data_IF_324368162623
#
_entry.id   IF_324368162623
#
_cell.length_a   1.000
_cell.length_b   1.000
_cell.length_c   1.000
_cell.angle_alpha   90.00
_cell.angle_beta   90.00
_cell.angle_gamma   90.00
#
_symmetry.space_group_name_H-M   'P 1'
#
loop_
_entity.id
_entity.type
_entity.pdbx_description
1 polymer ?
#
# COMPACT_ATOMS: atom_id res chain seq x y z
N UNK A 1 -20.09 -13.69 19.15
CA UNK A 1 -18.68 -12.90 19.96
C UNK A 1 -18.48 -12.40 18.61
N UNK A 2 -17.83 -10.99 19.12
CA UNK A 2 -17.69 -9.80 17.78
C UNK A 2 -16.23 -10.38 16.61
N UNK A 3 -16.58 -10.20 15.61
CA UNK A 3 -15.77 -10.59 14.97
C UNK A 3 -14.72 -9.40 14.38
N UNK A 4 -14.95 -8.37 14.65
CA UNK A 4 -13.98 -7.38 14.56
C UNK A 4 -12.63 -7.68 15.68
N UNK A 5 -11.82 -7.48 15.90
CA UNK A 5 -10.45 -7.93 16.38
C UNK A 5 -9.90 -6.50 16.77
N UNK A 6 -9.25 -5.97 16.27
CA UNK A 6 -8.63 -4.77 16.44
C UNK A 6 -9.03 -3.77 15.68
N UNK A 7 -9.51 -2.51 16.30
CA UNK A 7 -9.33 -1.16 15.86
C UNK A 7 -8.44 -0.34 15.79
N UNK A 8 -7.92 0.51 14.69
CA UNK A 8 -6.59 1.28 14.95
C UNK A 8 -6.94 2.82 14.01
N UNK A 9 -6.91 3.47 14.58
CA UNK A 9 -6.73 5.07 13.95
C UNK A 9 -5.37 5.80 13.13
N UNK A 10 -5.57 5.71 12.10
CA UNK A 10 -4.27 6.67 10.91
C UNK A 10 -3.79 7.07 12.00
N UNK A 11 -2.45 7.36 12.03
CA UNK A 11 -1.63 8.22 12.81
C UNK A 11 -0.84 9.27 11.36
N UNK A 12 -0.96 10.27 12.03
CA UNK A 12 0.45 10.99 11.12
C UNK A 12 1.73 10.71 11.34
N UNK A 13 2.46 10.29 9.73
CA UNK A 13 4.04 10.36 9.82
C UNK A 13 4.31 11.15 9.05
N UNK A 14 5.56 11.70 9.23
CA UNK A 14 6.47 12.19 8.38
C UNK A 14 7.17 11.77 7.11
N UNK A 15 7.46 12.22 5.82
CA UNK A 15 7.91 11.29 4.96
C UNK A 15 9.09 12.26 4.10
N UNK A 16 9.38 13.63 4.93
CA UNK A 16 10.31 14.73 4.69
C UNK A 16 9.69 16.08 4.06
N UNK A 17 8.88 16.14 3.04
CA UNK A 17 8.57 17.58 2.53
C UNK A 17 6.61 16.80 2.63
N UNK A 18 6.29 16.22 2.80
CA UNK A 18 4.85 15.69 3.34
C UNK A 18 4.01 14.59 4.24
N UNK A 19 3.06 15.01 4.83
CA UNK A 19 2.39 14.33 6.06
C UNK A 19 1.62 12.88 5.21
N UNK A 20 1.71 11.66 5.84
CA UNK A 20 0.92 10.75 5.42
C UNK A 20 -0.07 10.22 6.52
N UNK A 21 -0.79 9.53 6.77
CA UNK A 21 -1.56 8.93 7.26
C UNK A 21 -1.01 7.40 7.72
N UNK A 22 -0.08 6.52 8.55
CA UNK A 22 -0.29 5.41 8.53
C UNK A 22 -0.85 4.82 9.15
N UNK A 23 -0.91 3.50 9.02
CA UNK A 23 -2.21 2.60 8.67
C UNK A 23 -1.88 1.18 9.09
N UNK A 24 -0.31 0.58 8.35
CA UNK A 24 0.58 -0.11 9.16
C UNK A 24 1.69 -0.08 8.84
N UNK A 25 2.85 -0.13 9.97
CA UNK A 25 2.74 -1.32 10.89
C UNK A 25 2.29 -0.19 11.75
N UNK A 26 1.67 -1.70 13.02
CA UNK A 26 1.83 -0.84 14.39
C UNK A 26 2.19 -1.94 15.33
N UNK A 27 1.88 -1.34 16.72
CA UNK A 27 2.83 -2.52 17.88
C UNK A 27 1.94 -3.62 18.03
N UNK A 28 0.65 -3.78 17.78
CA UNK A 28 -0.16 -5.02 17.71
C UNK A 28 -0.39 -5.55 17.02
N UNK A 29 -0.25 -5.01 15.46
CA UNK A 29 -0.35 -5.87 14.17
C UNK A 29 1.22 -5.26 13.53
N UNK A 30 2.09 -6.02 12.99
CA UNK A 30 3.32 -5.83 11.86
C UNK A 30 2.45 -6.06 10.59
N UNK A 31 1.55 -7.15 10.57
CA UNK A 31 1.11 -7.19 9.12
C UNK A 31 -0.37 -7.53 8.98
N UNK A 32 -0.85 -7.92 7.67
CA UNK A 32 -2.11 -8.18 7.67
C UNK A 32 -1.77 -9.42 6.34
N UNK A 33 -1.99 -10.55 6.47
CA UNK A 33 -1.54 -11.75 5.69
C UNK A 33 0.14 -10.95 5.10
N UNK A 34 0.37 -11.20 3.74
CA UNK A 34 1.31 -10.57 3.26
C UNK A 34 1.23 -9.08 3.34
N UNK A 35 0.73 -8.01 3.92
CA UNK A 35 1.25 -6.69 3.67
C UNK A 35 1.44 -6.52 4.95
N UNK A 36 2.78 -5.50 4.97
CA UNK A 36 3.51 -4.80 6.06
C UNK A 36 3.59 -3.35 6.24
N UNK A 37 3.07 -2.71 5.20
CA UNK A 37 3.15 -1.28 5.40
C UNK A 37 2.17 -0.69 4.65
N UNK A 38 1.28 0.22 5.13
CA UNK A 38 0.31 0.53 4.40
C UNK A 38 0.55 2.54 4.67
N UNK A 39 0.61 3.56 4.10
CA UNK A 39 0.29 4.62 3.86
C UNK A 39 -0.50 5.37 3.04
N UNK A 40 -1.52 5.92 3.54
CA UNK A 40 -2.06 7.25 3.32
C UNK A 40 -1.62 8.27 3.07
N UNK A 41 -1.81 8.73 1.77
CA UNK A 41 -1.38 10.37 1.12
C UNK A 41 -2.82 10.91 1.00
N UNK A 42 -3.09 12.34 1.60
CA UNK A 42 -3.83 12.94 1.36
C UNK A 42 -5.38 12.60 1.95
N UNK A 43 -6.51 13.61 1.01
CA UNK A 43 -6.29 13.91 0.24
C UNK A 43 -5.75 15.40 0.64
N UNK A 44 -4.80 16.04 0.01
CA UNK A 44 -3.88 17.06 0.18
C UNK A 44 -3.91 18.35 -1.13
N UNK A 45 -4.91 19.53 -1.08
CA UNK A 45 -3.95 20.48 -1.72
C UNK A 45 -2.77 20.97 -1.81
N UNK A 46 -1.75 20.73 -2.80
CA UNK A 46 -0.67 21.49 -3.05
C UNK A 46 -0.45 22.49 -4.11
N UNK A 47 -0.24 23.88 -3.39
CA UNK A 47 0.26 25.18 -3.96
C UNK A 47 0.80 24.38 -5.26
N UNK A 48 1.17 25.52 -5.94
CA UNK A 48 2.25 25.94 -7.28
C UNK A 48 3.27 25.82 -6.90
N UNK A 49 3.48 25.89 -5.61
CA UNK A 49 5.24 26.10 -5.40
C UNK A 49 5.60 24.43 -4.39
N UNK A 50 4.56 23.62 -4.05
CA UNK A 50 4.71 22.54 -3.12
C UNK A 50 4.57 21.38 -4.27
N UNK A 51 5.45 20.49 -3.98
CA UNK A 51 5.77 18.94 -4.56
C UNK A 51 5.79 18.03 -3.65
N UNK A 52 5.35 16.81 -3.99
CA UNK A 52 5.93 15.60 -3.46
C UNK A 52 7.50 15.44 -4.02
N UNK A 53 8.36 15.30 -3.15
CA UNK A 53 9.53 14.63 -3.80
C UNK A 53 10.23 14.26 -2.79
N UNK A 54 9.92 12.99 -3.21
CA UNK A 54 10.74 11.71 -2.36
C UNK A 54 12.42 11.05 -3.13
N UNK A 55 13.02 11.54 -2.33
CA UNK A 55 14.69 11.28 -2.94
C UNK A 55 14.58 9.88 -3.17
N UNK A 56 15.85 9.73 -4.22
CA UNK A 56 16.32 8.10 -3.50
C UNK A 56 16.47 7.22 -3.18
N UNK A 57 15.81 6.51 -2.63
CA UNK A 57 15.83 5.56 -1.39
C UNK A 57 15.94 3.86 -1.70
N UNK A 58 16.44 2.77 -1.21
CA UNK A 58 16.26 1.34 -1.35
C UNK A 58 14.98 1.13 -0.84
N UNK A 59 14.92 -0.36 -1.50
CA UNK A 59 13.73 -0.88 -0.37
C UNK A 59 14.62 -2.84 -0.85
N UNK A 60 14.08 -3.87 0.24
CA UNK A 60 14.78 -4.50 0.10
C UNK A 60 13.52 -6.10 0.04
N UNK A 61 13.38 -7.08 -0.57
CA UNK A 61 12.71 -8.44 0.42
C UNK A 61 11.03 -7.88 -0.01
N UNK A 62 10.72 -6.91 -0.37
CA UNK A 62 9.55 -6.86 -0.36
C UNK A 62 8.92 -6.18 -1.77
N UNK A 63 7.70 -5.47 -2.40
CA UNK A 63 7.38 -5.03 -3.60
C UNK A 63 6.45 -3.75 -3.02
N UNK A 64 6.33 -2.54 -3.59
CA UNK A 64 5.71 -1.85 -3.21
C UNK A 64 4.69 -1.59 -4.63
N UNK A 65 3.58 -1.30 -4.30
CA UNK A 65 2.25 -1.01 -4.89
C UNK A 65 1.89 0.38 -4.21
N UNK A 66 1.95 1.44 -5.52
CA UNK A 66 1.39 2.58 -5.69
C UNK A 66 -0.06 2.77 -6.52
N UNK A 67 -1.03 3.13 -5.54
CA UNK A 67 -2.48 3.25 -5.98
C UNK A 67 -3.24 4.46 -5.60
N UNK A 68 -3.83 5.31 -6.69
CA UNK A 68 -4.07 6.66 -6.38
C UNK A 68 -5.30 6.87 -7.27
N UNK A 69 -5.71 7.53 -6.00
CA UNK A 69 -7.11 8.47 -6.45
C UNK A 69 -7.63 9.37 -6.91
N UNK A 70 -6.64 10.18 -6.48
CA UNK A 70 -6.34 12.03 -7.66
C UNK A 70 -5.03 12.03 -7.02
N UNK A 71 -4.33 13.11 -8.45
CA UNK A 71 -3.62 13.04 -8.49
C UNK A 71 -2.35 12.40 -9.64
N UNK A 72 -0.95 12.58 -9.52
CA UNK A 72 -0.43 11.71 -10.15
C UNK A 72 1.10 12.15 -9.53
N UNK A 73 2.14 10.71 -9.65
CA UNK A 73 3.57 10.60 -9.50
C UNK A 73 4.33 10.24 -10.18
N UNK A 74 5.24 10.89 -10.36
CA UNK A 74 6.35 10.41 -11.00
C UNK A 74 7.31 9.64 -10.65
N UNK A 75 7.62 7.99 -10.94
CA UNK A 75 8.75 7.36 -10.73
C UNK A 75 10.06 6.72 -11.14
N UNK A 76 11.01 7.02 -10.62
CA UNK A 76 12.24 6.47 -11.43
C UNK A 76 12.83 5.49 -10.42
N UNK A 77 13.48 4.71 -11.03
CA UNK A 77 14.20 3.50 -10.32
C UNK A 77 15.58 3.03 -10.83
N UNK A 78 16.40 2.67 -10.37
CA UNK A 78 17.88 2.17 -10.84
C UNK A 78 17.50 0.57 -11.39
N UNK A 79 16.76 0.24 -12.21
CA UNK A 79 16.54 -0.77 -13.30
C UNK A 79 16.37 0.41 -14.49
N UNK A 80 16.04 1.53 -14.32
CA UNK A 80 15.87 2.21 -15.24
C UNK A 80 13.99 2.40 -15.92
N UNK A 81 13.43 1.70 -15.38
CA UNK A 81 12.06 2.38 -15.03
C UNK A 81 11.80 4.00 -14.81
N UNK A 82 11.26 4.61 -15.58
CA UNK A 82 11.06 5.64 -15.66
C UNK A 82 9.23 6.04 -15.72
N UNK A 83 8.19 6.22 -15.12
CA UNK A 83 6.60 6.29 -15.43
C UNK A 83 5.65 6.89 -14.30
N UNK A 84 4.79 8.02 -15.21
CA UNK A 84 3.72 8.26 -14.44
C UNK A 84 2.78 7.52 -13.97
N UNK A 85 2.60 7.32 -12.56
CA UNK A 85 1.04 6.55 -12.18
C UNK A 85 -0.03 7.87 -12.26
N UNK A 86 -1.00 7.80 -12.68
CA UNK A 86 -2.45 8.47 -12.28
C UNK A 86 -3.79 8.10 -11.87
N UNK A 87 -4.21 8.26 -11.64
CA UNK A 87 -5.67 8.11 -10.79
C UNK A 87 -6.23 6.19 -11.55
N UNK A 88 -6.77 5.32 -10.28
CA UNK A 88 -6.96 3.94 -10.63
C UNK A 88 -5.63 3.03 -11.58
N UNK A 89 -4.75 3.67 -11.74
CA UNK A 89 -3.40 2.53 -12.35
C UNK A 89 -2.75 2.36 -10.88
N UNK A 90 -2.16 1.03 -11.23
CA UNK A 90 -1.05 0.22 -9.75
C UNK A 90 0.46 0.38 -10.63
N UNK A 91 1.36 1.17 -9.87
CA UNK A 91 2.74 0.96 -10.31
C UNK A 91 2.89 -0.72 -9.17
N UNK A 92 3.72 -1.34 -9.66
CA UNK A 92 4.29 -2.59 -8.58
C UNK A 92 5.33 -2.43 -8.99
N UNK A 93 6.34 -2.66 -8.02
CA UNK A 93 7.67 -2.75 -7.94
C UNK A 93 8.29 -3.47 -7.09
N UNK A 94 9.00 -4.43 -7.63
CA UNK A 94 9.56 -6.01 -6.68
C UNK A 94 10.82 -5.47 -6.46
N UNK A 95 11.31 -5.31 -5.45
CA UNK A 95 12.90 -5.10 -5.04
C UNK A 95 13.29 -6.23 -4.83
N UNK A 96 13.11 -7.01 -4.19
CA UNK A 96 13.88 -8.40 -4.29
C UNK A 96 15.48 -8.22 -2.96
N UNK A 97 16.48 -8.62 -4.09
CA UNK A 97 17.56 -8.15 -3.39
C UNK A 97 18.36 -6.85 -3.11
N UNK A 98 17.75 -6.28 -4.16
CA UNK A 98 18.00 -4.72 -3.83
C UNK A 98 17.56 -3.57 -4.59
N UNK A 99 16.36 -2.42 -4.76
CA UNK A 99 16.34 -1.51 -5.74
C UNK A 99 16.18 -0.31 -5.52
N UNK A 100 16.74 0.67 -5.79
CA UNK A 100 16.35 2.13 -5.55
C UNK A 100 15.63 2.84 -6.19
N UNK A 101 14.89 4.05 -5.85
CA UNK A 101 13.91 4.49 -6.28
C UNK A 101 13.23 5.89 -5.57
N UNK A 102 12.45 6.74 -6.44
CA UNK A 102 12.55 7.84 -6.23
C UNK A 102 11.31 8.17 -6.27
N UNK A 103 9.98 9.06 -5.58
CA UNK A 103 8.74 9.35 -6.24
C UNK A 103 8.63 10.91 -6.42
N UNK A 104 8.49 11.37 -7.61
CA UNK A 104 8.08 13.04 -7.40
C UNK A 104 6.98 13.35 -8.28
N UNK A 105 6.61 14.62 -8.22
CA UNK A 105 5.64 15.60 -8.69
C UNK A 105 5.98 15.56 -10.26
N UNK A 106 5.23 15.36 -11.14
CA UNK A 106 5.70 15.13 -12.30
C UNK A 106 6.28 16.78 -12.66
N UNK A 107 6.85 16.87 -14.13
CA UNK A 107 7.39 17.82 -14.57
C UNK A 107 6.31 19.22 -14.72
N UNK A 108 5.12 18.92 -15.50
CA UNK A 108 4.05 19.27 -15.85
C UNK A 108 3.23 20.09 -14.84
N UNK A 109 3.10 19.41 -14.07
CA UNK A 109 2.47 19.65 -12.77
C UNK A 109 3.59 20.62 -11.37
N UNK A 110 4.85 21.03 -11.80
CA UNK A 110 5.92 21.38 -10.75
C UNK A 110 5.28 23.19 -10.33
N UNK A 111 4.61 23.75 -11.45
CA UNK A 111 3.65 25.18 -11.37
C UNK A 111 3.05 25.19 -11.24
N UNK A 112 1.87 24.52 -10.75
CA UNK A 112 0.59 24.48 -10.77
C UNK A 112 0.15 23.72 -9.56
N UNK A 113 -1.12 24.55 -8.64
CA UNK A 113 -2.12 23.90 -7.73
C UNK A 113 -2.52 22.76 -8.46
N UNK A 114 -2.53 21.24 -7.74
CA UNK A 114 -2.42 20.36 -7.74
C UNK A 114 -3.06 19.32 -6.68
N UNK A 115 -3.57 18.25 -6.84
CA UNK A 115 -4.41 17.13 -5.53
C UNK A 115 -3.36 16.22 -5.57
N UNK A 116 -3.47 15.42 -4.37
CA UNK A 116 -2.60 14.12 -3.90
C UNK A 116 -3.53 13.57 -3.18
N UNK A 117 -3.51 12.25 -3.73
CA UNK A 117 -4.56 11.32 -2.70
C UNK A 117 -4.56 9.60 -2.99
N UNK A 118 -3.78 8.86 -2.46
CA UNK A 118 -3.54 7.71 -2.71
C UNK A 118 -3.39 6.38 -1.69
N UNK A 119 -3.00 5.73 -1.55
CA UNK A 119 -1.97 4.45 -0.94
C UNK A 119 -0.83 4.05 -1.58
N UNK A 120 -0.17 4.70 -0.58
CA UNK A 120 1.75 3.34 -0.60
C UNK A 120 1.36 2.11 0.12
N UNK A 121 1.75 1.50 -0.70
CA UNK A 121 1.48 -0.05 -0.15
C UNK A 121 2.79 -0.80 0.24
N UNK A 122 3.47 -1.34 1.26
CA UNK A 122 4.50 -2.58 0.81
C UNK A 122 4.18 -4.09 1.10
N UNK A 123 4.21 -4.98 0.43
CA UNK A 123 3.75 -6.46 0.13
C UNK A 123 5.11 -6.75 0.42
N UNK A 124 5.46 -7.52 1.54
CA UNK A 124 6.64 -8.62 1.80
C UNK A 124 6.16 -9.67 1.16
N UNK A 125 7.96 -9.87 0.56
CA UNK A 125 8.05 -11.50 -0.81
C UNK A 125 8.04 -12.42 0.58
N UNK A 126 7.74 -13.50 -0.65
CA UNK A 126 8.00 -15.08 0.13
C UNK A 126 9.55 -15.27 0.11
N UNK A 127 10.26 -16.11 0.89
CA UNK A 127 11.28 -16.33 1.39
C UNK A 127 12.32 -16.37 0.49
N UNK A 128 11.87 -17.17 -0.93
CA UNK A 128 12.40 -17.53 -2.07
C UNK A 128 12.64 -16.90 -2.86
N UNK A 129 11.66 -15.67 -3.00
CA UNK A 129 11.56 -14.36 -3.74
C UNK A 129 12.66 -13.55 -2.79
N UNK A 130 13.14 -13.44 -1.61
CA UNK A 130 13.46 -11.66 -0.93
C UNK A 130 14.66 -11.55 -2.18
N UNK A 131 15.98 -12.87 -2.43
CA UNK A 131 16.48 -12.41 -3.32
C UNK A 131 16.71 -12.71 -4.77
N UNK A 132 15.67 -12.26 -5.12
CA UNK A 132 15.37 -12.40 -6.70
C UNK A 132 15.69 -10.92 -7.27
N UNK A 133 15.61 -10.43 -8.42
CA UNK A 133 15.92 -9.37 -9.45
C UNK A 133 15.06 -8.42 -9.14
N UNK A 134 15.46 -7.48 -8.92
CA UNK A 134 14.09 -6.42 -8.98
C UNK A 134 13.44 -6.23 -10.10
N UNK A 135 12.36 -5.84 -10.67
CA UNK A 135 11.04 -5.57 -11.60
C UNK A 135 10.24 -5.03 -11.25
N UNK A 136 9.84 -4.05 -12.27
CA UNK A 136 8.75 -3.50 -12.11
C UNK A 136 7.72 -3.93 -12.98
N UNK A 137 6.31 -3.40 -12.70
CA UNK A 137 5.12 -3.45 -13.51
C UNK A 137 4.26 -2.24 -13.49
N UNK A 138 3.85 -1.74 -14.39
CA UNK A 138 2.65 -0.35 -14.66
C UNK A 138 1.41 -1.61 -15.08
N UNK A 139 0.14 -0.97 -13.98
CA UNK A 139 -0.80 -1.63 -14.61
C UNK A 139 -2.00 0.22 -14.88
N UNK A 140 -2.68 -0.21 -16.31
CA UNK A 140 -3.30 0.81 -16.34
C UNK A 140 -4.80 0.86 -15.63
N UNK A 141 -5.48 1.94 -15.19
CA UNK A 141 -6.84 1.60 -14.57
C UNK A 141 -8.08 0.96 -15.19
N UNK A 142 -7.56 0.88 -16.49
CA UNK A 142 -8.54 -0.06 -17.91
C UNK A 142 -8.75 -1.61 -17.27
N UNK A 143 -7.34 -2.06 -17.32
CA UNK A 143 -6.90 -3.47 -17.31
C UNK A 143 -7.48 -3.98 -15.56
N UNK A 144 -7.57 -3.23 -14.37
CA UNK A 144 -7.93 -3.15 -13.32
C UNK A 144 -9.64 -4.04 -13.57
N UNK A 145 -9.62 -5.28 -12.88
CA UNK A 145 -10.97 -5.72 -13.03
C UNK A 145 -11.65 -4.87 -12.26
N UNK A 146 -13.09 -4.86 -12.68
CA UNK A 146 -13.72 -3.67 -12.02
C UNK A 146 -16.05 -4.24 -12.52
N UNK A 147 -16.36 -4.47 -11.25
CA UNK A 147 -17.65 -5.22 -11.62
C UNK A 147 -18.68 -4.32 -10.55
N UNK A 148 -20.07 -4.64 -10.96
CA UNK A 148 -21.26 -4.32 -10.06
C UNK A 148 -22.28 -5.18 -9.72
N UNK A 149 -22.50 -5.41 -8.29
CA UNK A 149 -23.50 -6.28 -8.19
C UNK A 149 -24.23 -5.41 -7.03
N UNK A 150 -26.22 -5.54 -7.30
CA UNK A 150 -26.79 -4.96 -6.45
C UNK A 150 -26.51 -3.21 -6.40
N UNK A 151 -25.83 -2.91 -7.02
CA UNK A 151 -25.73 -1.21 -6.74
C UNK A 151 -24.51 -1.04 -5.95
N UNK A 152 -23.89 -2.09 -5.84
CA UNK A 152 -22.15 -1.67 -5.28
C UNK A 152 -21.24 -2.32 -6.23
N UNK A 153 -20.16 -0.93 -6.37
CA UNK A 153 -19.07 -1.39 -7.17
C UNK A 153 -18.21 -1.96 -6.32
N UNK A 154 -17.43 -3.27 -7.39
CA UNK A 154 -16.01 -3.62 -6.82
C UNK A 154 -14.93 -3.43 -7.74
N UNK A 155 -14.03 -3.03 -7.03
CA UNK A 155 -12.59 -3.34 -8.14
C UNK A 155 -11.22 -4.15 -7.54
N UNK A 156 -11.09 -5.52 -8.14
CA UNK A 156 -9.81 -6.21 -7.28
C UNK A 156 -8.68 -5.24 -8.14
N UNK A 157 -8.40 -4.72 -7.08
CA UNK A 157 -6.62 -4.19 -7.25
C UNK A 157 -5.53 -4.82 -7.32
N UNK A 158 -5.18 -5.65 -6.96
CA UNK A 158 -4.22 -6.55 -6.39
C UNK A 158 -4.59 -8.35 -6.00
N UNK A 159 -3.85 -9.46 -6.52
CA UNK A 159 -3.85 -10.57 -6.29
C UNK A 159 -5.43 -11.22 -6.92
N UNK A 160 -5.83 -12.28 -6.13
CA UNK A 160 -7.26 -12.76 -6.38
C UNK A 160 -8.25 -12.99 -5.42
N UNK A 161 -9.74 -12.64 -5.64
CA UNK A 161 -10.59 -12.93 -5.04
C UNK A 161 -11.70 -12.87 -5.74
N UNK A 162 -13.17 -13.32 -5.36
CA UNK A 162 -14.26 -13.64 -6.20
C UNK A 162 -14.30 -14.46 -7.42
N UNK A 163 -13.76 -14.44 -7.70
CA UNK A 163 -13.18 -15.86 -8.94
C UNK A 163 -12.70 -14.94 -9.93
N UNK A 164 -11.99 -13.70 -9.74
CA UNK A 164 -11.57 -12.98 -10.53
C UNK A 164 -9.69 -12.73 -9.89
N UNK A 165 -9.09 -12.59 -11.34
CA UNK A 165 -7.49 -12.47 -10.98
C UNK A 165 -7.06 -10.92 -11.65
N UNK A 166 -6.88 -10.35 -10.73
CA UNK A 166 -5.78 -8.74 -11.12
C UNK A 166 -4.50 -9.41 -12.15
N UNK A 167 -4.17 -8.46 -12.68
CA UNK A 167 -3.39 -8.41 -14.13
C UNK A 167 -1.86 -8.22 -13.11
N UNK A 168 -1.80 -7.27 -12.04
CA UNK A 168 -1.01 -7.12 -11.02
C UNK A 168 0.29 -7.97 -10.44
N UNK A 169 1.34 -8.10 -10.99
CA UNK A 169 2.02 -9.69 -10.39
C UNK A 169 2.26 -10.14 -9.43
N UNK A 170 1.71 -10.12 -8.19
CA UNK A 170 1.92 -10.26 -6.66
C UNK A 170 2.36 -11.54 -6.68
N UNK A 171 3.46 -11.78 -5.67
CA UNK A 171 3.83 -13.14 -5.19
C UNK A 171 3.33 -13.75 -4.73
N UNK A 172 2.47 -13.39 -3.16
CA UNK A 172 2.03 -14.07 -2.94
C UNK A 172 0.35 -13.95 -2.80
N UNK A 173 -0.22 -14.74 -2.15
CA UNK A 173 -2.05 -15.19 -2.38
C UNK A 173 -2.59 -14.31 -1.41
N UNK A 174 -2.94 -13.21 -1.84
CA UNK A 174 -3.23 -11.97 -1.19
C UNK A 174 -4.60 -11.14 -2.28
N UNK A 175 -5.04 -10.74 -1.78
CA UNK A 175 -6.34 -9.68 -2.50
C UNK A 175 -6.05 -8.01 -1.68
N UNK A 176 -6.27 -7.24 -2.83
CA UNK A 176 -6.54 -5.74 -2.61
C UNK A 176 -7.61 -5.09 -3.33
N UNK A 177 -8.98 -4.81 -2.34
CA UNK A 177 -10.30 -4.77 -2.92
C UNK A 177 -10.66 -3.70 -2.72
N UNK A 178 -11.16 -2.75 -3.84
CA UNK A 178 -11.57 -1.34 -3.46
C UNK A 178 -13.59 -1.85 -3.41
N UNK A 179 -14.25 -1.16 -2.77
CA UNK A 179 -15.80 -1.37 -2.50
C UNK A 179 -16.15 -0.47 -1.86
N UNK A 180 -17.47 0.27 -3.28
CA UNK A 180 -18.07 1.58 -3.55
C UNK A 180 -19.24 1.37 -3.05
N UNK A 181 -20.05 2.09 -2.50
CA UNK A 181 -21.80 2.77 -2.44
C UNK A 181 -22.23 3.75 -3.23
N UNK A 182 -23.36 3.78 -3.82
CA UNK A 182 -23.45 5.16 -4.54
C UNK A 182 -24.69 6.12 -3.25
N UNK A 183 -25.61 6.54 -4.21
CA UNK A 183 -26.50 6.95 -3.12
C UNK A 183 -27.19 6.51 -1.71
N UNK A 184 -27.21 4.89 -1.69
CA UNK A 184 -28.31 4.35 -1.27
C UNK A 184 -27.25 3.24 -0.03
N UNK A 185 -26.93 2.96 1.41
CA UNK A 185 -26.83 1.81 1.75
C UNK A 185 -27.01 0.72 1.47
N UNK A 186 -26.12 -0.14 1.43
CA UNK A 186 -25.32 -1.40 1.27
C UNK A 186 -25.47 -2.81 2.22
N UNK A 187 -25.74 -3.83 1.79
CA UNK A 187 -25.41 -4.94 3.30
C UNK A 187 -23.88 -5.76 2.11
N UNK A 188 -22.91 -5.91 2.70
CA UNK A 188 -21.58 -6.32 2.16
C UNK A 188 -21.54 -7.64 2.98
N UNK A 189 -21.60 -8.76 2.11
CA UNK A 189 -21.09 -10.36 2.62
C UNK A 189 -20.65 -11.02 1.87
N UNK A 190 -19.30 -11.07 1.92
CA UNK A 190 -17.97 -11.41 1.03
C UNK A 190 -16.94 -12.51 1.39
N UNK A 191 -17.36 -12.73 3.06
CA UNK A 191 -16.82 -13.74 3.68
C UNK A 191 -16.46 -15.25 2.83
N UNK A 192 -17.14 -15.62 2.07
CA UNK A 192 -17.06 -16.91 1.01
C UNK A 192 -15.60 -16.25 -0.11
N UNK A 193 -15.61 -15.29 0.04
CA UNK A 193 -14.74 -14.61 -1.70
C UNK A 193 -13.52 -14.33 -0.94
N UNK A 194 -12.87 -14.60 0.24
CA UNK A 194 -12.20 -14.19 0.97
C UNK A 194 -11.39 -15.37 1.76
N UNK A 195 -9.77 -15.05 2.01
CA UNK A 195 -8.84 -16.03 2.69
C UNK A 195 -7.95 -15.20 3.73
N UNK A 196 -7.45 -16.43 4.52
CA UNK A 196 -6.32 -16.15 5.02
C UNK A 196 -6.93 -14.59 6.06
N UNK A 197 -5.79 -13.40 6.74
CA UNK A 197 -5.66 -12.85 7.52
C UNK A 197 -6.69 -11.29 6.55
N UNK A 198 -7.32 -10.70 7.50
CA UNK A 198 -8.00 -9.66 5.85
C UNK A 198 -8.33 -8.26 7.38
N UNK A 199 -8.27 -7.30 6.86
CA UNK A 199 -8.42 -6.09 7.20
C UNK A 199 -9.18 -5.15 6.23
N UNK A 200 -9.65 -4.05 6.86
CA UNK A 200 -10.52 -3.07 5.92
C UNK A 200 -10.42 -1.63 6.57
N UNK A 201 -9.74 -0.91 5.63
CA UNK A 201 -9.88 0.33 5.70
C UNK A 201 -10.79 1.20 5.07
N UNK A 202 -11.58 2.25 5.99
CA UNK A 202 -12.76 3.28 5.38
C UNK A 202 -11.97 4.92 5.06
N UNK A 203 -12.44 4.92 3.60
CA UNK A 203 -11.36 5.90 3.08
C UNK A 203 -12.39 7.49 3.41
N UNK A 204 -13.75 7.00 3.18
CA UNK A 204 -15.00 8.07 3.72
C UNK A 204 -16.46 7.37 3.57
N UNK A 205 -17.41 7.85 3.78
CA UNK A 205 -18.42 7.52 4.41
C UNK A 205 -18.42 6.56 6.16
N UNK A 206 -19.12 5.75 6.25
CA UNK A 206 -19.37 4.75 7.33
C UNK A 206 -19.73 3.75 6.89
N UNK A 207 -19.46 2.31 7.76
CA UNK A 207 -19.78 1.31 8.01
C UNK A 207 -20.50 0.66 8.93
N UNK A 208 -21.09 -0.13 9.27
CA UNK A 208 -21.88 -0.49 10.50
C UNK A 208 -21.93 -2.15 10.87
N UNK A 209 -21.25 -2.44 12.41
CA UNK A 209 -20.85 -4.10 11.74
C UNK A 209 -21.38 -4.14 13.05
N UNK A 210 -22.05 -5.46 13.56
CA UNK A 210 -22.25 -5.72 14.97
C UNK A 210 -23.44 -5.02 16.33
N UNK A 211 -23.63 -3.53 15.79
CA UNK A 211 -24.47 -2.87 16.11
C UNK A 211 -23.35 -1.52 16.77
N UNK A 212 -22.02 -1.27 15.90
CA UNK A 212 -21.52 -0.51 16.19
C UNK A 212 -21.39 0.47 14.98
N UNK A 213 -21.09 1.59 14.54
CA UNK A 213 -20.87 2.67 13.21
C UNK A 213 -19.33 2.92 13.52
N UNK A 214 -18.45 2.42 12.67
CA UNK A 214 -17.11 2.91 12.34
C UNK A 214 -16.85 4.37 11.36
N UNK A 215 -16.49 4.66 11.96
CA UNK A 215 -16.10 6.06 10.37
C UNK A 215 -14.56 6.32 10.04
N UNK A 216 -14.46 7.13 8.66
CA UNK A 216 -13.24 7.20 8.31
C UNK A 216 -11.56 7.09 8.96
N UNK A 217 -10.35 6.68 8.41
CA UNK A 217 -8.94 7.03 9.31
C UNK A 217 -8.95 6.14 10.26
N UNK A 218 -9.83 4.45 10.45
CA UNK A 218 -10.00 3.94 10.88
C UNK A 218 -9.41 2.37 10.16
N UNK A 219 -8.59 1.58 10.44
CA UNK A 219 -8.83 0.13 10.22
C UNK A 219 -9.41 -0.96 11.31
N UNK A 220 -10.35 -1.67 10.36
CA UNK A 220 -10.38 -2.85 10.95
C UNK A 220 -9.90 -4.14 10.88
N UNK A 221 -9.54 -4.75 11.78
CA UNK A 221 -8.90 -6.41 11.23
C UNK A 221 -10.06 -7.19 12.47
N UNK A 222 -10.36 -8.22 11.14
CA UNK A 222 -11.01 -9.21 11.33
C UNK A 222 -10.64 -10.76 12.09
N UNK A 223 -10.90 -11.25 13.04
CA UNK A 223 -10.54 -12.37 13.55
C UNK A 223 -10.56 -13.74 12.63
N UNK A 224 -12.10 -13.35 11.62
CA UNK A 224 -11.98 -14.78 10.88
C UNK A 224 -12.29 -13.67 9.22
N UNK A 225 -11.57 -13.46 8.01
CA UNK A 225 -11.82 -13.30 7.04
C UNK A 225 -13.24 -13.96 6.44
N UNK A 226 -13.58 -14.97 6.91
CA UNK A 226 -15.05 -15.84 6.28
C UNK A 226 -16.31 -15.52 7.18
N UNK A 227 -16.18 -14.21 7.70
CA UNK A 227 -17.09 -13.85 8.57
C UNK A 227 -17.80 -12.24 8.27
N UNK A 228 -16.55 -11.89 7.21
CA UNK A 228 -16.87 -10.44 6.62
C UNK A 228 -18.41 -10.20 6.40
N UNK A 229 -19.21 -9.63 7.52
CA UNK A 229 -20.40 -9.09 6.66
C UNK A 229 -20.49 -7.97 7.58
N UNK A 230 -21.05 -7.02 6.52
CA UNK A 230 -21.18 -5.46 7.49
C UNK A 230 -22.05 -4.78 6.77
N UNK A 231 -22.93 -3.72 7.09
CA UNK A 231 -23.33 -2.82 6.52
C UNK A 231 -22.72 -1.36 5.85
N UNK A 232 -22.63 -0.74 4.71
CA UNK A 232 -21.81 0.05 4.27
C UNK A 232 -22.86 1.61 4.17
N UNK A 233 -22.68 2.72 4.54
CA UNK A 233 -23.79 3.39 4.48
C UNK A 233 -23.55 4.29 2.62
N UNK A 234 -24.71 5.03 2.06
CA UNK A 234 -24.74 5.66 1.29
C UNK A 234 -22.97 6.37 1.29
N UNK A 235 -22.58 6.63 -0.37
CA UNK A 235 -21.34 7.13 -0.69
C UNK A 235 -20.43 7.07 0.10
N UNK A 236 -19.95 5.43 0.44
CA UNK A 236 -18.76 5.39 1.27
C UNK A 236 -17.85 4.43 0.61
N UNK A 237 -16.58 4.47 0.40
CA UNK A 237 -15.27 3.84 0.08
C UNK A 237 -14.24 3.58 0.91
N UNK A 238 -14.80 1.88 0.72
CA UNK A 238 -13.73 0.93 1.84
C UNK A 238 -12.49 0.03 0.71
N UNK A 239 -11.08 0.04 1.56
CA UNK A 239 -10.44 -0.98 0.56
C UNK A 239 -10.59 -2.33 1.80
N UNK A 240 -10.00 -2.99 1.25
CA UNK A 240 -10.36 -4.63 1.60
C UNK A 240 -8.81 -5.13 1.26
N UNK A 241 -8.24 -5.31 2.19
CA UNK A 241 -6.76 -6.20 2.06
C UNK A 241 -6.54 -7.28 2.67
N UNK A 242 -6.02 -8.56 2.52
CA UNK A 242 -5.69 -9.59 3.45
C UNK A 242 -4.78 -10.92 2.47
N UNK A 243 -4.72 -11.75 2.85
CA UNK A 243 -4.13 -12.77 1.91
C UNK A 243 -3.56 -14.19 3.33
N UNK A 244 -3.27 -15.28 2.79
CA UNK A 244 -2.16 -16.00 3.80
C UNK A 244 -0.82 -15.55 4.35
N UNK A 245 -0.70 -15.05 5.57
CA UNK A 245 -0.10 -15.06 6.50
C UNK A 245 1.21 -15.81 6.09
N UNK A 246 2.57 -15.49 6.50
CA UNK A 246 4.40 -16.07 6.23
C UNK A 246 4.26 -16.78 7.03
N UNK A 247 4.73 -17.89 7.37
CA UNK A 247 5.01 -18.74 7.94
C UNK A 247 5.89 -18.31 8.52
N UNK A 248 6.90 -17.91 8.56
CA UNK A 248 8.27 -16.63 8.40
C UNK A 248 8.05 -15.70 9.43
N UNK A 249 8.41 -15.37 10.52
CA UNK A 249 8.42 -13.62 10.67
C UNK A 249 9.37 -12.97 9.35
N UNK A 250 8.83 -11.68 9.45
CA UNK A 250 9.37 -10.52 8.35
C UNK A 250 9.70 -9.47 9.27
N UNK A 251 11.13 -9.34 9.51
CA UNK A 251 12.35 -8.21 10.25
C UNK A 251 11.70 -7.18 9.31
N UNK A 252 11.27 -6.03 9.74
CA UNK A 252 10.94 -4.63 9.46
C UNK A 252 11.98 -3.53 10.46
N UNK A 253 12.90 -3.16 9.16
CA UNK A 253 13.61 -2.05 9.48
C UNK A 253 13.54 -0.99 8.54
N UNK A 254 13.09 0.35 8.61
CA UNK A 254 13.30 1.36 7.85
C UNK A 254 12.49 0.65 6.54
N UNK A 255 13.59 0.93 5.39
CA UNK A 255 12.93 0.10 4.27
C UNK A 255 13.00 -0.91 3.71
N UNK A 256 13.64 -1.47 4.85
CA UNK A 256 14.27 -2.88 4.23
C UNK A 256 13.01 -3.81 5.11
N UNK A 257 12.66 -5.10 4.17
CA UNK A 257 11.66 -5.97 4.96
C UNK A 257 12.59 -7.32 4.56
N UNK A 258 12.92 -7.99 5.29
CA UNK A 258 13.51 -9.43 5.09
C UNK A 258 12.88 -10.69 6.16
N UNK A 259 13.49 -12.05 5.73
CA UNK A 259 13.56 -13.24 6.93
C UNK A 259 14.16 -13.08 7.73
N UNK A 260 15.43 -12.90 7.35
CA UNK A 260 17.11 -12.79 8.01
C UNK A 260 17.43 -11.54 8.42
N UNK A 261 17.46 -11.10 9.87
CA UNK A 261 17.77 -10.04 10.43
C UNK A 261 19.02 -9.68 9.87
N UNK A 262 20.35 -10.61 9.21
CA UNK A 262 21.61 -10.50 8.72
C UNK A 262 21.61 -9.33 7.21
N UNK A 263 20.67 -9.76 6.67
CA UNK A 263 20.47 -9.26 5.52
C UNK A 263 20.07 -7.97 5.52
N UNK A 264 19.30 -7.53 6.77
CA UNK A 264 19.05 -5.91 6.90
C UNK A 264 20.01 -5.37 7.31
N UNK A 265 20.59 -5.73 8.23
CA UNK A 265 21.74 -5.03 8.92
C UNK A 265 23.58 -4.87 7.70
N UNK A 266 23.64 -5.78 6.48
CA UNK A 266 23.72 -5.74 5.56
C UNK A 266 23.71 -4.49 4.89
N UNK A 267 22.27 -4.39 4.33
CA UNK A 267 21.41 -3.50 3.34
C UNK A 267 21.90 -2.16 3.79
N UNK A 268 21.69 -1.92 5.05
CA UNK A 268 22.16 -0.90 5.91
C UNK A 268 23.62 -0.28 6.09
N UNK A 269 24.67 -1.24 6.17
CA UNK A 269 26.03 -0.91 6.22
C UNK A 269 26.07 -0.55 4.29
N UNK A 270 25.69 -1.27 3.24
CA UNK A 270 25.53 -1.53 1.92
C UNK A 270 24.66 -0.05 1.49
N UNK A 271 23.91 0.63 2.13
CA UNK A 271 23.03 1.70 2.12
C UNK A 271 23.85 2.98 2.28
N UNK A 272 24.84 3.15 3.79
CA UNK A 272 25.70 3.50 4.30
C UNK A 272 26.77 3.94 3.27
N UNK A 273 27.06 2.86 2.98
CA UNK A 273 28.16 2.90 1.87
C UNK A 273 27.92 3.23 0.27
N UNK A 274 27.17 3.41 0.21
CA UNK A 274 26.16 3.99 -1.37
C UNK A 274 26.40 2.80 -2.34
N UNK A 275 26.54 1.34 -2.07
CA UNK A 275 26.70 0.20 -2.92
C UNK A 275 25.43 -0.11 -3.47
N UNK A 276 24.40 0.37 -2.96
CA UNK A 276 22.72 0.17 -3.94
C UNK A 276 23.20 0.88 -5.39
N UNK A 277 22.25 0.25 -6.13
CA UNK A 277 22.05 0.94 -7.52
C UNK A 277 21.86 2.24 -7.56
N UNK A 278 22.34 3.13 -8.26
CA UNK A 278 21.54 4.67 -8.49
C UNK A 278 20.36 4.42 -9.46
N UNK A 279 19.67 5.52 -9.24
CA UNK A 279 18.66 5.78 -10.21
C UNK A 279 19.18 6.92 -10.79
N UNK A 280 19.38 6.66 -12.64
CA UNK A 280 19.80 7.64 -13.50
C UNK A 280 19.48 8.95 -13.62
N UNK A 281 20.88 9.82 -13.27
CA UNK A 281 19.90 11.38 -13.40
C UNK A 281 20.19 11.92 -12.01
N UNK A 282 19.94 10.58 -10.61
CA UNK A 282 19.46 11.59 -9.42
C UNK A 282 20.91 11.77 -8.92
N UNK A 283 21.44 12.20 -8.39
CA UNK A 283 22.42 12.98 -6.97
C UNK A 283 22.22 12.98 -5.79
N UNK A 284 20.89 12.83 -5.11
CA UNK A 284 20.21 13.06 -3.97
C UNK A 284 20.04 11.98 -3.69
N UNK A 285 19.90 11.67 -2.20
CA UNK A 285 19.47 10.35 -1.54
C UNK A 285 18.73 10.67 0.30
N UNK A 286 17.98 9.85 0.27
CA UNK A 286 17.69 9.76 1.42
C UNK A 286 18.46 8.76 2.53
N UNK A 287 18.97 9.90 3.82
CA UNK A 287 20.29 8.71 3.95
C UNK A 287 19.05 7.86 5.14
N UNK A 288 20.41 6.76 5.95
CA UNK A 288 20.08 5.95 7.03
C UNK A 288 19.62 6.89 8.43
N UNK A 289 18.23 6.62 8.75
CA UNK A 289 17.72 6.57 9.90
C UNK A 289 18.86 6.92 11.20
N UNK A 290 18.97 7.84 11.81
CA UNK A 290 20.07 7.81 12.74
C UNK A 290 19.35 6.44 14.07
N UNK A 291 20.30 6.17 14.35
CA UNK A 291 19.66 4.67 15.80
C UNK A 291 19.26 5.74 16.69
N UNK A 292 17.85 5.79 16.87
CA UNK A 292 17.87 6.56 18.77
C UNK A 292 18.03 5.98 19.55
N UNK A 293 18.89 6.56 20.16
CA UNK A 293 19.93 5.79 21.67
C UNK A 293 18.34 6.02 22.60
N UNK A 294 17.96 5.13 22.45
CA UNK A 294 17.09 4.79 24.09
C UNK A 294 17.55 3.95 25.36
#
# INVERSE_FOLDING_TARGET
MSNIGIIIPERAADIGNFMVGRLLPFIEKRSVGPFVFIDHMGPADLKDYQNLDVPPHPHIGLSTLTYLFEGSIFHRDSIGSAIEIQPGAVNWMTAGKGVTHSERTPEYLRHTDKRLHGLQIWVALPKHLEGSEPSFHHTEAADIPAWETDGVHYKLIAGEAFGKTSPVPVHSKLYFIEIKTGDKPAKISIGNDLYGESALYILEGNIKSEGNTYEPKFILIAKDAKLCEFEMGANTTVYIFGGEPFPEERYIHWNFVNSDKQVIEQAKHDWKDQKFPKVPGETEFVPLPATSLK
#
